data_IF_585889036764
#
_entry.id   IF_585889036764
#
_cell.length_a   1.000
_cell.length_b   1.000
_cell.length_c   1.000
_cell.angle_alpha   90.00
_cell.angle_beta   90.00
_cell.angle_gamma   90.00
#
_symmetry.space_group_name_H-M   'P 1'
#
loop_
_entity.id
_entity.type
_entity.pdbx_description
1 polymer ?
#
# COMPACT_ATOMS: atom_id res chain seq x y z
N UNK A 1 4.94 31.95 4.96
CA UNK A 1 4.71 30.24 4.41
C UNK A 1 5.30 29.31 5.18
N UNK A 2 4.17 28.77 6.18
CA UNK A 2 4.43 28.29 7.37
C UNK A 2 4.98 26.75 6.75
N UNK A 3 5.97 26.02 7.37
CA UNK A 3 6.19 24.92 7.46
C UNK A 3 5.16 23.81 8.58
N UNK A 4 5.36 22.60 7.52
CA UNK A 4 5.01 21.24 8.83
C UNK A 4 6.58 20.67 8.93
N UNK A 5 6.70 20.41 9.81
CA UNK A 5 7.92 19.39 10.04
C UNK A 5 6.87 18.47 10.47
N UNK A 6 7.62 17.17 9.84
CA UNK A 6 7.20 15.50 9.98
C UNK A 6 8.64 15.98 11.02
N UNK A 7 8.87 15.39 11.97
CA UNK A 7 9.89 15.42 13.05
C UNK A 7 9.30 14.05 13.77
N UNK A 8 9.79 13.08 13.42
CA UNK A 8 10.04 11.49 13.87
C UNK A 8 11.07 10.61 13.49
N UNK A 9 12.52 10.85 14.23
CA UNK A 9 13.22 10.00 13.99
C UNK A 9 12.70 8.77 13.70
N UNK A 10 12.76 7.74 13.01
CA UNK A 10 12.26 6.24 13.10
C UNK A 10 13.81 6.01 11.98
N UNK A 11 14.57 5.05 11.94
CA UNK A 11 15.89 4.36 11.36
C UNK A 11 15.12 4.21 10.02
N UNK A 12 15.73 5.44 8.86
CA UNK A 12 15.80 5.21 7.38
C UNK A 12 16.68 4.16 7.01
N UNK A 13 15.94 2.93 6.77
CA UNK A 13 16.06 1.56 6.11
C UNK A 13 15.39 2.16 4.65
N UNK A 14 15.62 2.33 3.62
CA UNK A 14 15.29 2.97 2.57
C UNK A 14 13.39 2.07 1.99
N UNK A 15 12.94 1.58 2.96
CA UNK A 15 11.51 1.12 2.93
C UNK A 15 10.66 1.75 3.81
N UNK A 16 10.69 2.95 3.81
CA UNK A 16 9.38 3.57 4.95
C UNK A 16 9.60 3.18 6.69
N UNK A 17 7.84 3.66 7.41
CA UNK A 17 7.98 2.93 8.31
C UNK A 17 7.34 1.45 9.07
N UNK A 18 8.01 0.55 9.11
CA UNK A 18 7.55 -0.90 9.41
C UNK A 18 5.76 -0.94 9.26
N UNK A 19 4.72 -1.43 8.79
CA UNK A 19 3.27 -1.84 8.61
C UNK A 19 2.91 -1.67 9.78
N UNK A 20 3.19 -2.75 10.42
CA UNK A 20 2.84 -3.01 12.37
C UNK A 20 2.41 -1.84 13.10
N UNK A 21 4.02 -0.89 12.74
CA UNK A 21 3.88 0.25 13.47
C UNK A 21 2.81 1.38 12.78
N UNK A 22 2.65 1.30 11.64
CA UNK A 22 1.36 2.22 11.12
C UNK A 22 0.04 2.26 11.76
N UNK A 23 -0.80 3.66 12.55
CA UNK A 23 -2.21 3.56 12.42
C UNK A 23 -3.20 3.45 11.25
N UNK A 24 -4.50 2.83 11.87
CA UNK A 24 -4.98 2.01 10.39
C UNK A 24 -4.99 3.19 9.28
N UNK A 25 -5.37 4.48 10.05
CA UNK A 25 -5.99 5.73 8.55
C UNK A 25 -4.27 6.24 7.94
N UNK A 26 -2.98 5.92 8.36
CA UNK A 26 -1.48 5.59 7.76
C UNK A 26 -1.41 4.82 6.78
N UNK A 27 -2.10 3.52 7.24
CA UNK A 27 -2.03 1.93 6.94
C UNK A 27 -2.71 2.44 5.30
N UNK A 28 -3.86 2.92 5.79
CA UNK A 28 -4.77 3.16 4.10
C UNK A 28 -4.29 4.19 3.45
N UNK A 29 -3.94 5.10 3.60
CA UNK A 29 -3.35 6.22 2.98
C UNK A 29 -2.22 6.10 2.46
N UNK A 30 -1.38 5.18 2.71
CA UNK A 30 0.12 4.76 2.04
C UNK A 30 -0.01 3.92 1.09
N UNK A 31 -1.58 2.77 1.61
CA UNK A 31 -1.94 2.15 0.57
C UNK A 31 -2.35 2.90 -0.89
N UNK A 32 -3.20 3.54 -0.49
CA UNK A 32 -3.85 4.30 -1.80
C UNK A 32 -2.94 5.10 -2.47
N UNK A 33 -1.69 5.91 -1.99
CA UNK A 33 -0.69 6.29 -2.32
C UNK A 33 0.45 5.34 -3.53
N UNK A 34 0.27 4.35 -2.96
CA UNK A 34 1.33 3.24 -3.36
C UNK A 34 0.13 2.69 -5.04
N UNK A 35 -0.95 2.57 -4.80
CA UNK A 35 -1.65 2.30 -6.31
C UNK A 35 -1.90 3.29 -7.06
N UNK A 36 -1.71 4.48 -6.68
CA UNK A 36 -2.11 5.99 -7.57
C UNK A 36 -0.92 5.69 -8.32
N UNK A 37 0.21 4.89 -7.62
CA UNK A 37 1.47 5.38 -8.67
C UNK A 37 2.37 4.33 -9.08
N UNK A 38 1.42 3.24 -9.00
CA UNK A 38 1.71 1.20 -9.29
C UNK A 38 2.21 1.64 -10.85
N UNK A 39 1.26 1.59 -11.77
CA UNK A 39 1.43 1.67 -13.16
C UNK A 39 2.27 2.58 -13.77
N UNK A 40 2.57 4.01 -13.10
CA UNK A 40 3.81 4.57 -13.65
C UNK A 40 5.10 3.88 -13.17
N UNK A 41 4.85 3.92 -12.30
CA UNK A 41 6.32 2.83 -11.93
C UNK A 41 6.19 1.27 -12.56
N UNK A 42 5.73 0.84 -12.68
CA UNK A 42 5.68 -0.08 -13.14
C UNK A 42 6.11 -0.11 -15.06
N UNK A 43 5.92 0.92 -15.84
CA UNK A 43 6.06 1.45 -17.27
C UNK A 43 7.19 2.03 -17.26
N UNK A 44 7.43 2.77 -16.75
CA UNK A 44 8.30 4.35 -16.64
C UNK A 44 9.37 4.23 -15.37
N UNK A 45 9.24 3.27 -14.08
CA UNK A 45 10.13 3.17 -13.05
C UNK A 45 11.60 2.81 -13.76
N UNK A 46 12.46 2.97 -13.03
CA UNK A 46 13.80 1.88 -13.09
C UNK A 46 13.50 0.85 -12.16
N UNK A 47 14.53 -0.43 -12.37
CA UNK A 47 14.07 -1.57 -11.91
C UNK A 47 13.86 -1.67 -9.89
N UNK A 48 15.01 -1.07 -9.70
CA UNK A 48 15.48 -0.83 -7.93
C UNK A 48 13.89 -0.19 -7.91
N UNK A 49 13.54 1.25 -8.42
CA UNK A 49 11.98 1.50 -8.15
C UNK A 49 10.93 0.82 -8.27
N UNK A 50 11.04 -0.43 -9.28
CA UNK A 50 10.11 -1.35 -9.14
C UNK A 50 10.02 -2.38 -8.25
N UNK A 51 11.07 -2.94 -7.69
CA UNK A 51 11.01 -3.54 -7.05
C UNK A 51 11.32 -3.66 -5.30
N UNK A 52 11.79 -2.10 -5.24
CA UNK A 52 11.10 -1.34 -4.04
C UNK A 52 9.61 -1.01 -4.22
N UNK A 53 8.99 -0.91 -5.28
CA UNK A 53 7.34 -0.54 -4.99
C UNK A 53 6.49 -1.83 -4.61
N UNK A 54 7.05 -3.14 -5.03
CA UNK A 54 6.58 -4.49 -5.22
C UNK A 54 6.79 -5.08 -3.78
N UNK A 55 7.77 -4.80 -3.58
CA UNK A 55 8.31 -4.91 -1.60
C UNK A 55 6.89 -4.31 -0.77
N UNK A 56 7.19 -3.17 -1.11
CA UNK A 56 6.51 -2.23 -0.41
C UNK A 56 5.04 -2.48 -0.16
N UNK A 57 3.95 -3.00 -1.67
CA UNK A 57 3.01 -3.01 -1.69
C UNK A 57 2.45 -4.17 -0.96
N UNK A 58 3.47 -5.03 -0.92
CA UNK A 58 3.25 -6.54 -0.22
C UNK A 58 2.86 -6.37 0.84
N UNK A 59 4.31 -5.67 1.52
CA UNK A 59 4.37 -5.42 3.28
C UNK A 59 3.08 -4.79 3.47
N UNK A 60 2.31 -3.46 3.01
CA UNK A 60 1.35 -3.17 3.27
C UNK A 60 -0.19 -4.05 3.05
N UNK A 61 -0.02 -4.72 1.99
CA UNK A 61 -1.05 -5.13 1.87
C UNK A 61 -1.49 -6.63 2.86
N UNK A 62 0.11 -7.11 2.89
CA UNK A 62 0.09 -8.10 3.69
C UNK A 62 -0.29 -7.70 5.52
N UNK A 63 -0.15 -6.52 6.00
CA UNK A 63 -0.73 -5.67 7.52
C UNK A 63 -2.18 -5.67 6.83
N UNK A 64 -2.87 -5.33 5.67
CA UNK A 64 -3.96 -4.79 6.33
C UNK A 64 -5.28 -5.93 5.83
N UNK A 65 -4.74 -7.27 5.58
CA UNK A 65 -4.62 -8.66 5.60
C UNK A 65 -5.09 -9.32 7.05
N UNK A 66 -3.49 -8.84 7.54
CA UNK A 66 -3.42 -9.34 9.04
C UNK A 66 -4.96 -8.75 9.93
N UNK A 67 -4.56 -7.70 10.08
CA UNK A 67 -5.66 -7.01 10.06
C UNK A 67 -7.26 -7.60 10.20
N UNK A 68 -7.39 -7.42 8.65
CA UNK A 68 -9.11 -7.18 8.52
C UNK A 68 -8.85 -9.13 7.83
N UNK A 69 -9.20 -9.84 8.56
CA UNK A 69 -8.76 -11.50 8.03
C UNK A 69 -10.60 -11.64 7.66
N UNK A 70 -11.66 -11.12 8.10
CA UNK A 70 -13.18 -11.15 7.49
C UNK A 70 -13.21 -10.24 6.68
N UNK A 71 -12.32 -9.34 5.97
CA UNK A 71 -12.67 -7.95 4.95
C UNK A 71 -13.52 -8.61 4.13
N UNK A 72 -14.60 -7.78 3.68
CA UNK A 72 -15.69 -7.97 2.80
C UNK A 72 -15.31 -8.32 1.39
N UNK A 73 -16.15 -9.09 0.94
CA UNK A 73 -15.54 -9.84 -0.33
C UNK A 73 -16.61 -9.30 -1.38
N UNK A 74 -16.61 -8.64 -2.12
CA UNK A 74 -17.91 -8.44 -3.31
C UNK A 74 -18.33 -9.56 -4.35
N UNK A 75 -19.48 -9.77 -4.05
CA UNK A 75 -19.74 -11.56 -5.00
C UNK A 75 -19.51 -11.09 -6.06
N UNK A 76 -20.15 -9.59 -6.82
CA UNK A 76 -20.10 -9.28 -8.30
C UNK A 76 -18.23 -9.55 -8.46
N UNK A 77 -17.45 -8.99 -8.19
CA UNK A 77 -16.36 -9.43 -8.14
C UNK A 77 -16.14 -11.03 -8.47
N UNK A 78 -16.41 -11.70 -7.78
CA UNK A 78 -16.22 -13.49 -8.06
C UNK A 78 -16.34 -13.64 -9.21
N UNK A 79 -16.18 -15.21 -10.21
CA UNK A 79 -15.71 -14.92 -11.52
C UNK A 79 -17.44 -15.53 -11.56
N UNK A 80 -17.91 -15.86 -10.44
CA UNK A 80 -19.32 -16.13 -10.68
C UNK A 80 -20.42 -15.15 -10.98
N UNK A 81 -20.32 -14.46 -10.05
CA UNK A 81 -21.20 -13.30 -10.01
C UNK A 81 -20.86 -11.76 -11.25
N UNK A 82 -19.23 -12.30 -11.97
CA UNK A 82 -19.42 -11.50 -13.20
C UNK A 82 -19.48 -12.02 -14.46
N UNK A 83 -19.94 -13.30 -14.16
CA UNK A 83 -20.90 -13.55 -15.27
C UNK A 83 -22.70 -13.71 -15.33
N UNK A 84 -22.76 -12.98 -14.26
CA UNK A 84 -24.59 -13.13 -14.17
C UNK A 84 -25.30 -11.42 -14.93
N UNK A 85 -24.45 -10.85 -15.22
CA UNK A 85 -25.01 -9.27 -15.45
C UNK A 85 -24.15 -8.97 -16.74
#
# INVERSE_FOLDING_TARGET
MSRVFWGRGYLMTTMGIDPRELPDDDLMRELRQLHMTRTDTLLHGSDDALATHTLRTNELEGEYLRRNPERDVDPGRLREGARQR
#
